data_IF_205601393473
#
_entry.id   IF_205601393473
#
_cell.length_a   1.000
_cell.length_b   1.000
_cell.length_c   1.000
_cell.angle_alpha   90.00
_cell.angle_beta   90.00
_cell.angle_gamma   90.00
#
_symmetry.space_group_name_H-M   'P 1'
#
loop_
_entity.id
_entity.type
_entity.pdbx_description
1 polymer ?
#
# COMPACT_ATOMS: atom_id res chain seq x y z
N UNK A 1 4.88 -17.00 2.46
CA UNK A 1 5.36 -15.86 2.29
C UNK A 1 5.80 -15.83 1.21
N UNK A 2 5.78 -15.20 -0.11
CA UNK A 2 6.52 -14.88 -1.34
C UNK A 2 6.97 -13.80 -0.43
N UNK A 3 7.96 -13.27 -1.06
CA UNK A 3 8.24 -11.58 -0.78
C UNK A 3 8.03 -11.29 -1.85
N UNK A 4 7.72 -9.62 -1.78
CA UNK A 4 6.97 -8.68 -2.90
C UNK A 4 8.30 -8.37 -3.61
N UNK A 5 7.68 -8.21 -4.59
CA UNK A 5 8.77 -7.93 -5.97
C UNK A 5 8.84 -6.37 -6.56
N UNK A 6 7.41 -6.21 -6.27
CA UNK A 6 7.04 -4.67 -6.51
C UNK A 6 6.84 -3.63 -5.48
N UNK A 7 6.89 -2.53 -5.66
CA UNK A 7 6.09 -1.39 -4.57
C UNK A 7 5.92 -0.21 -5.55
N UNK A 8 4.55 0.57 -4.83
CA UNK A 8 4.18 1.55 -5.23
C UNK A 8 5.35 2.48 -4.44
N UNK A 9 6.12 3.05 -5.51
CA UNK A 9 7.39 4.34 -4.41
C UNK A 9 7.31 5.50 -5.44
N UNK A 10 7.57 6.75 -5.13
CA UNK A 10 7.39 7.95 -6.05
C UNK A 10 6.78 8.16 -7.30
N UNK A 11 5.62 7.80 -7.09
CA UNK A 11 4.51 8.57 -7.99
C UNK A 11 4.30 7.03 -8.95
N UNK A 12 4.96 5.54 -8.89
CA UNK A 12 5.37 4.73 -9.81
C UNK A 12 5.48 3.39 -9.10
N UNK A 13 5.24 1.94 -10.04
CA UNK A 13 5.30 0.93 -9.54
C UNK A 13 6.64 0.21 -10.00
N UNK A 14 7.62 0.18 -9.22
CA UNK A 14 9.43 -0.01 -8.99
C UNK A 14 9.60 -1.28 -8.85
N UNK A 15 10.01 -2.34 -8.93
CA UNK A 15 10.63 -3.52 -8.37
C UNK A 15 11.21 -2.68 -6.96
N UNK A 16 11.14 -4.10 -5.81
CA UNK A 16 11.41 -3.72 -4.54
C UNK A 16 12.40 -3.46 -4.14
N UNK A 17 13.79 -3.47 -4.44
CA UNK A 17 14.95 -3.47 -4.35
C UNK A 17 15.27 -1.76 -5.04
N UNK A 18 14.36 -1.10 -5.67
CA UNK A 18 14.57 0.31 -5.83
C UNK A 18 13.98 1.21 -4.84
N UNK A 19 12.90 0.71 -3.93
CA UNK A 19 12.23 1.75 -3.16
C UNK A 19 13.09 1.60 -2.10
N UNK A 20 13.88 2.88 -2.17
CA UNK A 20 15.28 2.49 -1.24
C UNK A 20 14.43 4.34 -0.31
N UNK A 21 14.75 4.37 0.74
CA UNK A 21 14.95 5.51 2.00
C UNK A 21 16.45 5.61 2.59
N UNK A 22 16.74 6.63 2.50
CA UNK A 22 17.83 7.04 3.35
C UNK A 22 17.74 7.08 4.94
N UNK A 23 18.47 6.85 5.35
CA UNK A 23 18.61 6.28 6.81
C UNK A 23 18.10 7.19 8.24
N UNK A 24 18.56 8.06 7.50
CA UNK A 24 18.08 9.75 8.13
C UNK A 24 16.81 9.93 7.96
N UNK A 25 15.99 9.33 7.01
CA UNK A 25 14.91 10.02 7.05
C UNK A 25 13.80 10.24 8.67
N UNK A 26 13.34 11.14 8.55
CA UNK A 26 12.29 11.64 9.73
C UNK A 26 11.61 10.56 10.24
N UNK A 27 10.70 10.19 9.20
CA UNK A 27 9.89 8.75 9.27
C UNK A 27 10.18 7.44 10.15
N UNK A 28 11.53 7.44 10.01
CA UNK A 28 12.11 6.42 10.41
C UNK A 28 12.58 6.68 11.86
N UNK A 29 13.56 7.48 11.85
CA UNK A 29 14.35 8.32 13.38
C UNK A 29 13.22 8.72 14.26
N UNK A 30 12.05 8.94 13.68
CA UNK A 30 11.36 9.70 15.02
C UNK A 30 10.27 8.79 14.26
N UNK A 31 9.89 8.31 14.00
CA UNK A 31 8.61 7.40 13.71
C UNK A 31 7.11 8.08 13.58
N UNK A 32 7.91 9.06 12.54
CA UNK A 32 6.64 9.93 12.41
C UNK A 32 5.43 9.41 10.83
N UNK A 33 5.67 8.44 10.38
CA UNK A 33 4.99 7.80 9.63
C UNK A 33 3.43 7.29 9.63
N UNK A 34 2.41 7.62 8.68
CA UNK A 34 1.68 7.04 9.07
C UNK A 34 0.95 5.82 8.28
N UNK A 35 0.58 4.82 7.95
CA UNK A 35 0.52 3.19 7.70
C UNK A 35 -0.76 2.66 8.24
N UNK A 36 -0.93 2.06 7.28
CA UNK A 36 -1.86 0.88 7.24
C UNK A 36 -1.91 -0.34 6.57
N UNK A 37 -2.43 -1.33 6.87
CA UNK A 37 -2.40 -2.70 6.81
C UNK A 37 -3.72 -3.06 6.18
N UNK A 38 -3.47 -3.78 5.08
CA UNK A 38 -4.86 -4.06 3.76
C UNK A 38 -4.84 -5.33 3.58
N UNK A 39 -5.60 -6.36 3.64
CA UNK A 39 -6.06 -7.56 2.96
C UNK A 39 -6.09 -8.02 2.50
N UNK A 40 -5.96 -8.68 1.36
CA UNK A 40 -6.14 -9.82 0.22
C UNK A 40 -6.70 -10.77 0.15
N UNK A 41 -7.65 -11.65 0.08
CA UNK A 41 -8.36 -12.69 0.60
C UNK A 41 -7.85 -13.65 -0.88
N UNK A 42 -7.39 -15.23 -1.00
CA UNK A 42 -7.57 -15.37 -2.28
C UNK A 42 -8.73 -16.71 -2.05
N UNK A 43 -9.24 -16.60 -3.68
CA UNK A 43 -10.53 -17.35 -3.37
C UNK A 43 -10.08 -18.44 -4.63
N UNK A 44 -9.75 -19.32 -4.08
CA UNK A 44 -8.57 -20.95 -4.87
C UNK A 44 -9.93 -21.26 -5.97
N UNK A 45 -11.38 -21.09 -5.47
CA UNK A 45 -12.37 -21.43 -6.22
C UNK A 45 -12.56 -20.65 -7.89
N UNK A 46 -12.32 -19.61 -7.58
CA UNK A 46 -12.64 -18.42 -8.32
C UNK A 46 -11.51 -18.32 -9.25
N UNK A 47 -10.34 -18.19 -8.51
CA UNK A 47 -9.03 -17.79 -8.91
C UNK A 47 -8.65 -16.04 -8.90
N UNK A 48 -9.54 -15.77 -7.77
CA UNK A 48 -9.25 -14.04 -7.40
C UNK A 48 -9.06 -13.77 -6.33
N UNK A 49 -8.95 -12.65 -6.15
CA UNK A 49 -8.28 -12.14 -4.79
C UNK A 49 -9.46 -11.07 -4.04
N UNK A 50 -9.76 -10.90 -3.09
CA UNK A 50 -10.61 -9.86 -2.71
C UNK A 50 -9.94 -9.49 -1.55
N UNK A 51 -10.38 -7.91 -1.64
CA UNK A 51 -9.17 -6.94 -0.94
C UNK A 51 -10.66 -6.27 0.07
N UNK A 52 -10.13 -6.43 1.47
CA UNK A 52 -11.35 -6.08 2.50
C UNK A 52 -11.06 -4.18 3.06
N UNK A 53 -12.47 -4.31 2.91
CA UNK A 53 -12.44 -2.61 3.50
C UNK A 53 -11.55 -1.74 2.95
N UNK A 54 -10.51 -1.84 1.57
CA UNK A 54 -9.47 -0.93 1.34
C UNK A 54 -10.30 0.72 1.10
N UNK A 55 -11.52 0.77 1.07
CA UNK A 55 -11.62 2.22 0.90
C UNK A 55 -11.78 2.74 2.59
N UNK A 56 -12.12 2.01 3.27
CA UNK A 56 -12.24 2.47 4.32
C UNK A 56 -10.98 2.75 5.20
N UNK A 57 -10.26 1.99 5.07
CA UNK A 57 -8.40 1.91 5.43
C UNK A 57 -7.90 2.94 4.77
N UNK A 58 -8.24 3.64 3.29
CA UNK A 58 -7.70 4.86 2.81
C UNK A 58 -8.28 5.90 3.80
N UNK A 59 -9.46 6.15 3.83
CA UNK A 59 -10.01 6.73 4.47
C UNK A 59 -9.54 7.24 5.76
N UNK A 60 -9.36 6.04 6.86
CA UNK A 60 -8.64 6.42 8.18
C UNK A 60 -7.51 6.87 7.72
N UNK A 61 -6.46 6.07 6.98
CA UNK A 61 -4.83 6.93 6.55
C UNK A 61 -5.22 8.37 6.42
N UNK A 62 -5.98 8.51 5.68
CA UNK A 62 -5.90 10.64 5.22
C UNK A 62 -6.51 11.49 6.41
N UNK A 63 -7.29 10.44 7.29
CA UNK A 63 -7.73 11.57 8.89
C UNK A 63 -6.20 11.61 9.37
N UNK A 64 -5.93 10.26 9.50
CA UNK A 64 -4.53 10.42 10.98
C UNK A 64 -3.57 11.09 9.53
N UNK A 65 -3.30 10.99 8.11
CA UNK A 65 -1.94 11.75 7.70
C UNK A 65 -2.26 13.05 8.03
N UNK A 66 -3.76 14.00 8.18
CA UNK A 66 -3.90 15.10 8.31
C UNK A 66 -3.45 15.43 10.38
N UNK A 67 -3.98 14.58 11.13
CA UNK A 67 -3.71 14.76 12.52
C UNK A 67 -1.64 15.30 12.39
N UNK A 68 -1.05 14.20 11.30
CA UNK A 68 -0.09 14.75 11.49
C UNK A 68 0.64 15.39 10.78
N UNK A 69 -0.13 16.37 10.03
CA UNK A 69 0.09 17.45 9.30
C UNK A 69 0.90 17.02 7.68
N UNK A 70 0.45 16.14 7.22
CA UNK A 70 1.06 15.23 6.15
C UNK A 70 0.19 15.14 5.24
N UNK A 71 0.26 15.86 3.92
CA UNK A 71 -0.73 16.13 2.94
C UNK A 71 -0.38 15.05 2.04
N UNK A 72 -1.28 14.26 1.53
CA UNK A 72 -1.40 12.88 0.67
C UNK A 72 -2.49 13.19 -0.47
N UNK A 73 -1.62 13.53 -1.36
CA UNK A 73 -2.02 13.88 -3.26
C UNK A 73 -2.90 12.78 -3.61
N UNK A 74 -3.09 11.95 -3.49
CA UNK A 74 -3.88 11.04 -3.46
C UNK A 74 -5.34 10.60 -3.26
N UNK A 75 -6.50 11.31 -4.18
CA UNK A 75 -7.77 10.84 -3.51
C UNK A 75 -8.46 9.18 -3.44
N UNK A 76 -8.99 8.76 -1.93
CA UNK A 76 -9.23 7.54 -1.74
C UNK A 76 -9.36 6.97 -2.95
N UNK A 77 -9.98 6.84 -4.12
CA UNK A 77 -10.19 6.36 -5.36
C UNK A 77 -8.94 6.15 -6.32
N UNK A 78 -8.04 7.15 -6.14
CA UNK A 78 -6.64 6.87 -7.07
C UNK A 78 -5.93 5.83 -6.05
N UNK A 79 -6.16 5.95 -4.45
CA UNK A 79 -4.89 5.25 -3.62
C UNK A 79 -5.62 3.62 -3.77
N UNK A 80 -6.74 3.34 -3.94
CA UNK A 80 -7.62 1.94 -4.28
C UNK A 80 -7.13 1.80 -5.56
N UNK A 81 -7.07 2.38 -6.52
CA UNK A 81 -6.66 2.13 -7.89
C UNK A 81 -5.14 1.75 -8.19
N UNK A 82 -4.14 2.28 -7.15
CA UNK A 82 -2.49 1.88 -7.15
C UNK A 82 -2.35 0.60 -6.44
N UNK A 83 -2.97 0.63 -5.59
CA UNK A 83 -3.41 -1.10 -4.75
C UNK A 83 -3.72 -1.99 -5.68
N UNK A 84 -4.54 -2.15 -6.35
CA UNK A 84 -5.16 -2.76 -7.51
C UNK A 84 -4.15 -3.07 -8.69
N UNK A 85 -3.94 -2.29 -8.72
CA UNK A 85 -2.43 -2.64 -10.02
C UNK A 85 -1.21 -2.69 -8.92
N UNK A 86 -1.47 -2.65 -8.40
CA UNK A 86 0.14 -3.36 -7.30
C UNK A 86 -0.20 -4.86 -7.39
N UNK A 87 -1.48 -5.19 -6.78
CA UNK A 87 -1.79 -6.39 -6.50
C UNK A 87 -1.80 -7.37 -8.03
N UNK A 88 -2.48 -6.69 -8.54
CA UNK A 88 -2.26 -7.44 -9.93
C UNK A 88 -1.14 -7.53 -10.51
N UNK A 89 0.50 -7.02 -10.61
CA UNK A 89 1.46 -6.44 -11.20
C UNK A 89 1.85 -8.01 -10.30
N UNK A 90 1.73 -8.13 -8.93
CA UNK A 90 2.75 -9.22 -8.02
C UNK A 90 2.03 -10.32 -8.46
N UNK A 91 0.64 -10.60 -9.18
CA UNK A 91 0.00 -11.58 -9.69
C UNK A 91 -0.18 -13.00 -8.14
N UNK A 92 -0.31 -12.55 -7.20
CA UNK A 92 -0.33 -13.59 -5.76
C UNK A 92 -1.54 -14.56 -5.92
N UNK A 93 -1.08 -15.60 -5.94
CA UNK A 93 -2.31 -17.05 -5.89
C UNK A 93 -2.39 -17.11 -4.22
N UNK A 94 -2.41 -16.56 -3.28
CA UNK A 94 -2.30 -16.88 -1.78
C UNK A 94 -2.73 -15.64 -1.15
N UNK A 95 -3.27 -15.71 0.21
CA UNK A 95 -3.50 -14.60 1.16
C UNK A 95 -2.57 -13.66 1.44
N UNK A 96 -3.11 -12.52 1.47
CA UNK A 96 -1.37 -11.15 1.30
C UNK A 96 -2.03 -9.95 2.16
#
# INVERSE_FOLDING_TARGET
MANPKYAFFEEKIVPIDQAKIDIRTNALQYGTGVFEGIRSYWNEKIKTSYVFRMEDHYRRLIINSRIMMIEIKYSIKELCGITIELLKKEMYTEDC
#
